data_IF_000501596291
#
_entry.id   IF_000501596291
#
_cell.length_a   1.000
_cell.length_b   1.000
_cell.length_c   1.000
_cell.angle_alpha   90.00
_cell.angle_beta   90.00
_cell.angle_gamma   90.00
#
_symmetry.space_group_name_H-M   'P 1'
#
loop_
_entity.id
_entity.type
_entity.pdbx_description
1 polymer ?
#
# COMPACT_ATOMS: atom_id res chain seq x y z
N UNK A 1 10.24 -21.21 13.69
CA UNK A 1 9.41 -20.52 13.00
C UNK A 1 8.12 -21.19 11.81
N UNK A 2 7.08 -20.69 12.68
CA UNK A 2 5.65 -21.68 12.03
C UNK A 2 4.66 -21.04 12.01
N UNK A 3 4.69 -19.52 11.79
CA UNK A 3 3.79 -18.39 11.63
C UNK A 3 4.26 -17.83 10.22
N UNK A 4 5.00 -18.17 9.40
CA UNK A 4 5.31 -17.10 8.35
C UNK A 4 5.00 -17.97 7.23
N UNK A 5 4.87 -19.41 7.47
CA UNK A 5 4.38 -20.28 6.30
C UNK A 5 3.01 -20.28 6.06
N UNK A 6 2.02 -20.10 6.99
CA UNK A 6 0.33 -20.52 7.04
C UNK A 6 -0.04 -18.60 6.72
N UNK A 7 0.67 -17.61 6.82
CA UNK A 7 0.18 -16.46 6.81
C UNK A 7 -0.32 -15.92 5.21
N UNK A 8 0.26 -16.54 4.57
CA UNK A 8 0.27 -17.09 2.86
C UNK A 8 -0.71 -17.42 2.64
N UNK A 9 -1.09 -18.62 2.78
CA UNK A 9 -1.83 -19.95 2.55
C UNK A 9 -3.26 -19.19 3.11
N UNK A 10 -3.10 -18.49 4.51
CA UNK A 10 -4.35 -18.04 4.53
C UNK A 10 -4.83 -17.13 4.17
N UNK A 11 -3.76 -15.99 3.33
CA UNK A 11 -4.28 -15.40 2.45
C UNK A 11 -4.78 -15.67 1.06
N UNK A 12 -4.77 -16.50 0.87
CA UNK A 12 -4.77 -17.29 -0.94
C UNK A 12 -5.87 -18.46 -0.86
N UNK A 13 -6.35 -19.05 0.39
CA UNK A 13 -6.87 -20.19 0.28
C UNK A 13 -8.87 -20.17 0.74
N UNK A 14 -8.93 -18.73 1.02
CA UNK A 14 -10.47 -18.06 1.31
C UNK A 14 -11.65 -18.36 0.04
N UNK A 15 -12.18 -19.15 -0.38
CA UNK A 15 -13.57 -19.03 -0.71
C UNK A 15 -14.48 -18.17 -0.10
N UNK A 16 -13.99 -17.54 0.47
CA UNK A 16 -14.88 -16.30 1.36
C UNK A 16 -13.40 -15.63 1.42
N UNK A 17 -12.96 -15.13 0.67
CA UNK A 17 -11.55 -14.15 0.65
C UNK A 17 -12.03 -12.54 0.36
N UNK A 18 -12.90 -11.86 1.84
CA UNK A 18 -13.33 -10.80 1.49
C UNK A 18 -12.35 -9.91 3.15
N UNK A 19 -11.91 -10.93 3.96
CA UNK A 19 -11.79 -10.40 5.43
C UNK A 19 -10.38 -10.52 5.67
N UNK A 20 -9.51 -11.00 5.00
CA UNK A 20 -7.98 -11.25 5.45
C UNK A 20 -7.41 -9.64 5.38
N UNK A 21 -7.52 -8.81 4.75
CA UNK A 21 -6.59 -7.89 4.66
C UNK A 21 -7.21 -7.01 6.06
N UNK A 22 -9.04 -7.12 5.51
CA UNK A 22 -9.46 -6.26 6.69
C UNK A 22 -9.43 -6.84 8.28
N UNK A 23 -8.99 -7.98 8.19
CA UNK A 23 -8.69 -8.83 9.74
C UNK A 23 -6.93 -8.35 10.02
N UNK A 24 -6.30 -8.70 9.14
CA UNK A 24 -5.00 -7.86 9.52
C UNK A 24 -5.17 -6.40 9.54
N UNK A 25 -6.13 -5.37 8.66
CA UNK A 25 -6.22 -4.10 9.34
C UNK A 25 -6.97 -4.10 10.52
N UNK A 26 -7.57 -4.86 10.96
CA UNK A 26 -8.56 -4.72 12.15
C UNK A 26 -7.66 -5.36 13.23
N UNK A 27 -6.93 -6.36 12.95
CA UNK A 27 -5.60 -6.75 14.29
C UNK A 27 -4.64 -5.39 14.15
N UNK A 28 -4.06 -4.67 13.04
CA UNK A 28 -3.27 -3.46 13.39
C UNK A 28 -3.74 -2.37 14.25
N UNK A 29 -5.20 -2.90 14.02
CA UNK A 29 -6.18 -1.52 14.85
C UNK A 29 -6.07 -2.26 16.31
N UNK A 30 -6.00 -3.17 16.57
CA UNK A 30 -6.09 -4.33 18.04
C UNK A 30 -5.05 -3.96 19.16
N UNK A 31 -3.75 -3.82 18.39
CA UNK A 31 -2.63 -3.94 19.25
C UNK A 31 -2.36 -2.38 19.63
N UNK A 32 -1.99 -2.26 21.01
CA UNK A 32 -1.99 -1.13 21.39
C UNK A 32 -1.45 0.34 21.32
N UNK A 33 -0.10 -0.10 20.56
CA UNK A 33 1.02 1.11 20.08
C UNK A 33 0.79 1.31 18.91
N UNK A 34 1.09 3.35 18.53
CA UNK A 34 1.54 3.40 16.90
C UNK A 34 2.36 2.94 16.61
N UNK A 35 3.67 1.68 17.12
CA UNK A 35 4.61 1.21 15.68
C UNK A 35 3.44 0.01 15.51
N UNK A 36 2.59 -0.52 16.23
CA UNK A 36 2.18 -1.90 15.30
C UNK A 36 1.29 -1.49 14.58
N UNK A 37 0.40 -0.70 14.67
CA UNK A 37 -0.18 -0.11 13.90
C UNK A 37 0.41 0.37 12.43
N UNK A 38 1.49 0.65 12.31
CA UNK A 38 2.05 1.38 11.14
C UNK A 38 3.12 0.21 10.81
N UNK A 39 3.55 -0.80 11.79
CA UNK A 39 4.07 -1.98 10.96
C UNK A 39 3.46 -2.82 10.29
N UNK A 40 1.61 -2.66 10.74
CA UNK A 40 0.84 -3.79 10.01
C UNK A 40 0.65 -3.08 8.61
N UNK A 41 0.28 -1.91 8.41
CA UNK A 41 0.40 -1.05 7.27
C UNK A 41 1.97 -1.50 5.95
N UNK A 42 3.23 -0.99 6.84
CA UNK A 42 4.17 -1.57 5.76
C UNK A 42 4.10 -3.40 5.51
N UNK A 43 3.77 -3.83 6.34
CA UNK A 43 3.66 -5.12 6.07
C UNK A 43 2.77 -5.79 5.14
N UNK A 44 1.59 -5.00 5.17
CA UNK A 44 0.14 -5.28 4.35
C UNK A 44 0.91 -5.01 3.21
N UNK A 45 1.13 -3.80 2.94
CA UNK A 45 1.64 -3.26 1.36
C UNK A 45 2.68 -4.07 0.93
N UNK A 46 4.22 -4.11 1.65
CA UNK A 46 5.18 -5.18 1.33
C UNK A 46 4.01 -6.76 0.89
N UNK A 47 3.40 -7.21 1.64
CA UNK A 47 2.67 -8.61 1.40
C UNK A 47 1.84 -8.32 -0.61
N UNK A 48 1.46 -7.24 -0.46
CA UNK A 48 0.82 -7.03 -1.38
C UNK A 48 1.64 -6.42 -2.97
N UNK A 49 2.80 -6.21 -2.99
CA UNK A 49 3.74 -6.07 -3.59
C UNK A 49 4.59 -7.44 -4.07
N UNK A 50 5.11 -7.66 -3.03
CA UNK A 50 5.25 -9.38 -2.96
C UNK A 50 3.96 -10.55 -4.19
N UNK A 51 3.10 -10.28 -3.55
CA UNK A 51 1.91 -11.06 -4.58
C UNK A 51 1.50 -10.45 -5.92
N UNK A 52 2.19 -8.90 -6.45
CA UNK A 52 1.97 -8.59 -7.82
C UNK A 52 3.68 -9.02 -8.23
N UNK A 53 4.46 -8.90 -8.01
CA UNK A 53 6.23 -9.79 -8.40
C UNK A 53 5.80 -11.12 -8.70
N UNK A 54 5.28 -11.80 -7.44
CA UNK A 54 4.92 -13.34 -7.94
C UNK A 54 4.30 -13.75 -9.50
N UNK A 55 3.19 -12.55 -9.21
CA UNK A 55 2.23 -12.88 -10.45
C UNK A 55 2.38 -12.66 -11.98
N UNK A 56 3.06 -11.60 -11.64
CA UNK A 56 3.75 -11.18 -12.88
C UNK A 56 5.19 -12.25 -13.43
N UNK A 57 5.83 -12.81 -12.50
CA UNK A 57 6.65 -13.79 -12.91
C UNK A 57 6.27 -15.11 -13.66
N UNK A 58 5.05 -15.22 -13.24
CA UNK A 58 4.42 -16.42 -13.23
C UNK A 58 3.69 -16.39 -14.92
N UNK A 59 3.12 -15.74 -14.68
CA UNK A 59 2.59 -14.86 -16.10
C UNK A 59 3.60 -14.61 -17.08
N UNK A 60 4.59 -13.97 -17.11
CA UNK A 60 5.73 -14.18 -18.38
C UNK A 60 6.39 -15.37 -18.64
N UNK A 61 6.39 -16.23 -17.39
CA UNK A 61 6.76 -17.29 -17.93
C UNK A 61 5.97 -18.47 -18.23
N UNK A 62 4.67 -18.48 -17.95
CA UNK A 62 3.60 -18.78 -19.41
C UNK A 62 2.96 -18.21 -20.35
N UNK A 63 3.10 -17.56 -20.32
CA UNK A 63 2.81 -16.20 -21.72
C UNK A 63 1.41 -16.29 -21.69
N UNK A 64 1.05 -15.95 -19.82
CA UNK A 64 -0.56 -15.55 -19.88
C UNK A 64 -1.01 -14.16 -19.45
N UNK A 65 -1.64 -13.82 -19.43
CA UNK A 65 -2.06 -12.39 -18.34
C UNK A 65 -2.17 -12.71 -16.60
N UNK A 66 -1.68 -11.42 -16.44
CA UNK A 66 -0.98 -11.58 -14.79
C UNK A 66 -2.34 -11.33 -13.92
N UNK A 67 -3.54 -11.98 -14.35
CA UNK A 67 -5.25 -11.71 -13.94
C UNK A 67 -4.78 -11.07 -12.50
N UNK A 68 -4.30 -11.99 -11.26
CA UNK A 68 -4.34 -12.04 -10.36
C UNK A 68 -3.14 -10.01 -9.90
N UNK A 69 -2.67 -10.16 -10.24
CA UNK A 69 -1.30 -8.28 -10.08
C UNK A 69 -2.74 -7.73 -10.50
N UNK A 70 -3.35 -7.62 -11.90
CA UNK A 70 -4.52 -6.88 -12.06
C UNK A 70 -5.79 -6.79 -11.31
N UNK A 71 -6.03 -7.63 -10.92
CA UNK A 71 -7.01 -7.44 -9.71
C UNK A 71 -6.47 -6.92 -8.18
N UNK A 72 -5.20 -7.43 -7.98
CA UNK A 72 -4.72 -6.43 -6.89
C UNK A 72 -4.84 -4.96 -6.88
N UNK A 73 -4.13 -4.66 -7.98
CA UNK A 73 -3.61 -3.20 -8.08
C UNK A 73 -5.24 -2.46 -8.89
N UNK A 74 -5.71 -2.75 -9.78
CA UNK A 74 -7.02 -2.36 -10.09
C UNK A 74 -8.62 -2.87 -10.13
N UNK A 75 -8.67 -3.80 -9.13
CA UNK A 75 -9.54 -4.74 -8.80
C UNK A 75 -10.67 -3.41 -8.41
N UNK A 76 -11.72 -4.26 -8.14
CA UNK A 76 -12.68 -3.51 -7.28
C UNK A 76 -13.59 -4.20 -6.20
N UNK A 77 -12.87 -5.53 -5.46
CA UNK A 77 -13.50 -5.95 -4.38
C UNK A 77 -12.31 -6.14 -3.24
N UNK A 78 -12.62 -6.36 -2.36
CA UNK A 78 -11.79 -5.74 -1.08
C UNK A 78 -10.56 -6.16 -0.79
N UNK A 79 -9.93 -7.13 -1.33
CA UNK A 79 -8.81 -6.90 -1.32
C UNK A 79 -7.55 -6.56 -2.57
N UNK A 80 -8.74 -5.12 -3.00
CA UNK A 80 -7.59 -4.55 -3.92
C UNK A 80 -7.29 -2.93 -3.80
N UNK A 81 -6.14 -2.21 -4.48
CA UNK A 81 -6.12 -1.10 -3.73
C UNK A 81 -6.72 0.20 -4.17
N UNK A 82 -7.55 -0.29 -4.92
CA UNK A 82 -8.83 0.82 -5.16
C UNK A 82 -9.82 0.58 -4.25
N UNK A 83 -10.53 -0.55 -4.10
CA UNK A 83 -11.08 -0.83 -2.99
C UNK A 83 -10.61 0.22 -1.21
N UNK A 84 -9.17 -0.32 -0.89
CA UNK A 84 -8.48 0.62 -0.02
C UNK A 84 -8.67 2.13 -0.05
N UNK A 85 -8.16 2.63 -0.87
CA UNK A 85 -8.79 3.99 -1.44
C UNK A 85 -10.14 4.05 -0.94
N UNK A 86 -11.04 3.85 -1.48
CA UNK A 86 -12.67 3.95 -1.40
C UNK A 86 -12.93 3.89 0.22
N UNK A 87 -12.29 3.13 0.73
CA UNK A 87 -12.05 2.85 2.27
C UNK A 87 -11.24 4.29 2.81
N UNK A 88 -10.63 4.67 2.45
CA UNK A 88 -9.70 5.73 3.23
C UNK A 88 -10.50 6.99 3.14
N UNK A 89 -11.11 7.25 1.90
CA UNK A 89 -12.04 8.53 1.48
C UNK A 89 -13.04 8.34 2.52
N UNK A 90 -13.44 7.13 3.23
CA UNK A 90 -15.06 7.08 3.65
C UNK A 90 -14.59 7.76 5.11
N UNK A 91 -13.22 7.44 5.64
CA UNK A 91 -12.51 8.24 6.97
C UNK A 91 -13.68 7.14 8.19
N UNK A 92 -13.48 6.21 7.81
CA UNK A 92 -14.16 4.83 8.71
C UNK A 92 -13.45 5.41 10.60
N UNK A 93 -14.57 5.38 11.22
CA UNK A 93 -14.51 6.02 12.38
C UNK A 93 -13.24 5.10 13.24
N UNK A 94 -12.04 5.92 14.06
CA UNK A 94 -10.76 5.69 14.55
C UNK A 94 -9.62 5.25 13.32
N UNK A 95 -9.55 5.81 12.40
CA UNK A 95 -8.86 6.49 11.45
C UNK A 95 -8.51 7.65 11.01
N UNK A 96 -7.43 8.02 12.07
CA UNK A 96 -7.23 9.51 11.95
C UNK A 96 -6.37 9.95 10.65
N UNK A 97 -5.81 10.86 10.72
CA UNK A 97 -5.30 11.86 9.55
C UNK A 97 -3.62 10.83 9.25
N UNK A 98 -3.38 11.18 10.18
CA UNK A 98 -2.06 10.43 10.37
C UNK A 98 -1.93 9.15 9.71
N UNK A 99 -2.79 8.12 10.19
CA UNK A 99 -3.07 7.03 9.84
C UNK A 99 -3.45 6.75 8.01
N UNK A 100 -4.56 7.70 7.99
CA UNK A 100 -4.86 7.84 6.84
C UNK A 100 -3.27 8.31 5.51
N UNK A 101 -2.71 9.20 6.36
CA UNK A 101 -1.68 9.50 5.61
C UNK A 101 -0.57 8.63 5.14
N UNK A 102 -0.10 8.20 6.09
CA UNK A 102 0.81 6.48 5.72
C UNK A 102 -0.10 5.86 5.01
N UNK A 103 -1.29 5.82 5.14
CA UNK A 103 -1.58 4.90 3.75
C UNK A 103 -1.76 4.97 2.49
N UNK A 104 -1.45 6.05 2.73
CA UNK A 104 -1.80 6.86 1.10
C UNK A 104 -0.52 6.76 0.57
N UNK A 105 0.76 7.28 1.63
CA UNK A 105 1.70 7.09 0.97
C UNK A 105 2.47 5.92 0.57
N UNK A 106 2.23 4.79 1.39
CA UNK A 106 2.36 3.46 1.20
C UNK A 106 1.57 2.96 -0.23
N UNK A 107 0.68 3.37 -0.21
CA UNK A 107 -0.29 3.39 -1.66
C UNK A 107 0.45 3.80 -2.79
N UNK A 108 0.99 4.46 -2.85
CA UNK A 108 1.93 5.60 -3.80
C UNK A 108 3.07 4.66 -4.22
N UNK A 109 3.72 4.26 -2.23
CA UNK A 109 5.56 4.02 -2.89
C UNK A 109 4.93 2.54 -3.81
N UNK A 110 3.96 1.63 -3.60
CA UNK A 110 3.29 0.42 -3.85
C UNK A 110 3.40 0.50 -5.49
N UNK A 111 3.01 1.61 -5.99
CA UNK A 111 2.69 1.96 -7.64
C UNK A 111 3.24 2.35 -7.79
N UNK A 112 4.66 3.37 -7.71
CA UNK A 112 6.01 3.41 -8.23
C UNK A 112 6.66 2.59 -8.02
N UNK A 113 6.73 1.46 -7.14
CA UNK A 113 7.97 0.47 -7.36
C UNK A 113 7.37 -0.87 -8.49
N UNK A 114 5.87 -1.01 -8.14
CA UNK A 114 5.35 -1.50 -9.20
C UNK A 114 5.67 -1.34 -11.01
N UNK A 115 5.54 0.27 -11.31
CA UNK A 115 5.84 1.06 -12.65
C UNK A 115 7.63 0.65 -12.76
N UNK A 116 8.14 0.71 -12.11
CA UNK A 116 9.94 0.69 -12.18
C UNK A 116 10.42 -0.61 -12.31
N UNK A 117 9.34 -1.46 -11.68
CA UNK A 117 10.15 -2.94 -11.93
C UNK A 117 9.59 -3.62 -13.04
N UNK A 118 8.15 -2.94 -13.15
CA UNK A 118 7.41 -3.86 -14.53
C UNK A 118 6.91 -2.61 -15.49
N UNK A 119 7.37 -2.05 -16.53
CA UNK A 119 6.73 -1.34 -16.92
C UNK A 119 5.20 -1.43 -17.93
N UNK A 120 5.70 -2.43 -17.72
CA UNK A 120 4.44 -3.47 -19.02
C UNK A 120 3.11 -3.45 -18.68
N UNK A 121 2.87 -3.25 -17.02
CA UNK A 121 1.62 -2.96 -16.69
C UNK A 121 1.31 -1.47 -16.87
N UNK A 122 1.77 -0.96 -16.37
CA UNK A 122 1.42 0.57 -16.64
C UNK A 122 1.42 0.75 -18.45
N UNK A 123 1.95 0.25 -19.07
CA UNK A 123 1.57 0.77 -20.65
C UNK A 123 0.59 -0.21 -21.17
N UNK A 124 0.39 -1.43 -20.79
CA UNK A 124 -1.04 -2.11 -21.10
C UNK A 124 -2.11 -1.63 -20.85
N UNK A 125 -2.13 -0.96 -19.20
CA UNK A 125 -3.29 -0.42 -18.36
C UNK A 125 -3.39 1.04 -18.36
N UNK A 126 -3.04 1.74 -19.09
CA UNK A 126 -2.73 3.14 -19.09
C UNK A 126 -4.08 4.04 -17.95
N UNK A 127 -4.77 3.83 -18.51
CA UNK A 127 -6.11 4.54 -18.11
C UNK A 127 -6.34 3.89 -16.88
N UNK A 128 -6.42 2.54 -15.93
CA UNK A 128 -6.27 2.42 -15.19
C UNK A 128 -5.43 3.12 -13.71
N UNK A 129 -4.17 2.92 -14.59
CA UNK A 129 -2.58 3.18 -14.04
C UNK A 129 -3.25 4.58 -13.98
N UNK A 130 -3.32 5.63 -14.86
CA UNK A 130 -3.53 6.83 -14.87
C UNK A 130 -5.08 7.53 -13.80
N UNK A 131 -6.00 6.77 -13.95
CA UNK A 131 -7.36 6.82 -12.81
C UNK A 131 -6.59 6.40 -11.51
N UNK A 132 -6.03 5.19 -11.39
CA UNK A 132 -5.38 4.78 -9.71
C UNK A 132 -4.37 5.87 -9.49
N UNK A 133 -3.37 6.57 -10.14
CA UNK A 133 -2.48 7.65 -9.76
C UNK A 133 -3.39 9.07 -9.68
N UNK A 134 -3.99 9.56 -10.48
CA UNK A 134 -4.35 10.62 -10.37
C UNK A 134 -5.46 10.71 -8.61
N UNK A 135 -6.41 9.64 -8.24
CA UNK A 135 -6.80 9.36 -7.39
C UNK A 135 -6.02 9.08 -5.83
N UNK A 136 -5.11 8.96 -5.79
CA UNK A 136 -3.84 8.59 -5.04
C UNK A 136 -3.22 10.25 -4.94
N UNK A 137 -3.33 10.74 -5.54
CA UNK A 137 -2.80 12.31 -5.79
C UNK A 137 -3.54 12.97 -4.78
N UNK A 138 -4.46 13.22 -5.61
CA UNK A 138 -6.21 13.44 -5.13
C UNK A 138 -6.25 13.51 -3.66
N UNK A 139 -6.32 12.25 -2.79
CA UNK A 139 -6.18 11.89 -1.77
C UNK A 139 -4.96 12.28 -0.32
N UNK A 140 -4.14 12.25 -1.16
CA UNK A 140 -2.58 12.20 -0.62
C UNK A 140 -3.01 14.15 -0.27
N UNK A 141 -3.45 14.86 -1.24
CA UNK A 141 -3.13 16.35 -1.02
C UNK A 141 -3.98 16.78 0.23
N UNK A 142 -5.33 16.08 -0.39
CA UNK A 142 -6.66 15.92 1.30
C UNK A 142 -6.14 16.05 2.46
N UNK A 143 -5.36 14.90 2.76
CA UNK A 143 -5.30 14.24 3.68
C UNK A 143 -3.59 15.54 4.61
N UNK A 144 -3.03 15.68 3.31
CA UNK A 144 -1.65 16.63 3.77
C UNK A 144 -2.72 18.04 3.82
N UNK A 145 -3.55 18.40 3.72
CA UNK A 145 -3.90 19.97 3.90
C UNK A 145 -4.93 19.83 5.43
N UNK A 146 -5.56 18.52 5.26
CA UNK A 146 -5.50 18.58 6.69
C UNK A 146 -4.85 18.10 8.22
N UNK A 147 -4.09 17.69 8.26
CA UNK A 147 -2.42 17.49 8.62
C UNK A 147 -2.19 18.89 9.23
N UNK A 148 -1.94 19.42 8.10
CA UNK A 148 -0.64 21.06 8.30
C UNK A 148 -2.19 21.96 8.94
N UNK A 149 -3.53 21.68 8.41
CA UNK A 149 -4.28 22.70 9.45
C UNK A 149 -4.81 22.41 10.68
N UNK A 150 -4.57 21.12 10.97
CA UNK A 150 -4.68 20.28 12.19
C UNK A 150 -3.14 21.17 12.90
N UNK A 151 -2.21 21.35 12.41
CA UNK A 151 -1.03 21.57 13.08
C UNK A 151 -0.66 23.38 13.02
N UNK A 152 -1.41 24.11 12.03
CA UNK A 152 -1.27 25.30 12.07
C UNK A 152 -0.57 26.13 12.79
N UNK A 153 -0.02 25.54 14.01
CA UNK A 153 0.89 26.86 15.30
C UNK A 153 2.18 25.88 14.72
N UNK A 154 2.54 25.11 14.22
CA UNK A 154 3.66 24.68 14.00
C UNK A 154 4.24 24.75 12.43
N UNK A 155 5.01 26.02 12.49
CA UNK A 155 5.41 26.81 11.16
C UNK A 155 6.47 25.83 10.29
N UNK A 156 7.10 24.66 10.81
CA UNK A 156 7.77 23.67 10.65
C UNK A 156 7.14 22.37 10.04
N UNK A 157 5.77 22.31 11.00
CA UNK A 157 5.58 21.35 10.35
C UNK A 157 4.89 20.72 8.70
N UNK A 158 4.85 22.00 7.68
CA UNK A 158 4.67 21.51 6.61
C UNK A 158 6.23 21.07 5.82
N UNK A 159 7.49 21.66 6.58
CA UNK A 159 8.71 21.39 6.17
C UNK A 159 9.08 19.82 6.47
N UNK A 160 8.53 19.97 7.48
CA UNK A 160 8.75 18.33 8.09
C UNK A 160 8.05 17.35 6.97
N UNK A 161 6.62 17.22 6.96
CA UNK A 161 6.14 16.89 5.72
C UNK A 161 6.43 16.93 4.18
N UNK A 162 7.11 17.90 3.97
CA UNK A 162 8.15 18.02 2.86
C UNK A 162 8.93 16.55 2.92
N UNK A 163 9.64 17.20 3.66
CA UNK A 163 11.38 16.00 4.30
C UNK A 163 10.58 14.91 3.83
N UNK A 164 9.40 14.21 4.76
CA UNK A 164 9.01 13.13 5.55
C UNK A 164 8.33 12.37 3.79
N UNK A 165 7.51 12.94 3.15
CA UNK A 165 7.11 12.65 1.52
C UNK A 165 8.70 12.39 0.57
N UNK A 166 9.60 13.07 0.62
CA UNK A 166 11.23 13.01 0.40
C UNK A 166 11.63 11.36 -0.09
N UNK A 167 11.68 11.34 1.78
CA UNK A 167 12.15 9.70 2.07
C UNK A 167 11.20 8.82 2.11
N UNK A 168 9.68 8.82 2.39
CA UNK A 168 9.54 7.69 2.29
C UNK A 168 8.98 7.09 1.20
N UNK A 169 8.97 7.94 -0.36
CA UNK A 169 9.09 7.02 -1.54
C UNK A 169 10.42 6.37 -1.43
N UNK A 170 11.21 6.56 -0.56
CA UNK A 170 12.98 5.82 -0.94
C UNK A 170 12.72 5.07 0.19
N UNK A 171 12.39 3.28 -0.58
CA UNK A 171 13.03 2.21 0.17
C UNK A 171 14.20 2.40 0.95
N UNK A 172 14.22 2.06 2.03
CA UNK A 172 15.61 1.20 2.63
C UNK A 172 16.08 0.18 1.64
N UNK A 173 16.88 0.24 1.12
CA UNK A 173 17.52 -0.96 0.42
C UNK A 173 18.34 -1.44 1.61
N UNK A 174 18.64 -3.22 1.89
CA UNK A 174 19.69 -3.06 2.78
C UNK A 174 20.72 -2.97 2.19
N UNK A 175 21.62 -2.33 3.07
CA UNK A 175 23.19 -2.29 2.51
C UNK A 175 23.58 -3.50 2.88
N UNK A 176 23.68 -4.32 1.55
CA UNK A 176 24.23 -5.36 1.76
C UNK A 176 25.95 -5.26 2.21
N UNK A 177 26.00 -5.17 3.59
CA UNK A 177 27.50 -5.73 4.05
C UNK A 177 28.04 -6.46 3.48
N UNK A 178 28.85 -6.27 2.49
CA UNK A 178 29.96 -7.64 1.98
C UNK A 178 30.64 -7.47 2.97
N UNK A 179 30.77 -8.17 3.91
CA UNK A 179 32.08 -8.73 4.84
C UNK A 179 32.79 -9.41 3.82
N UNK A 180 34.09 -9.25 3.45
CA UNK A 180 35.18 -9.54 2.70
C UNK A 180 36.23 -10.45 4.08
#
# INVERSE_FOLDING_TARGET
AFIEEHALDAFFQGEEGGDILVEQFRRAGMDNTLFDRFAGVFHAFDAMLRVVREELEDAYEKDREPKRAIQVLFGRKFDSLDALLTRIEARPEGMDAVHRYVLVQSARQLLEQVRLQDPWLGDTYPDDWQALATRLDTLRSEVREELEAANRQDEQFGRFLDWFDKWFLRRAEPQHTVEG
#
